data_IF_178020298830
#
_entry.id   IF_178020298830
#
_cell.length_a   1.000
_cell.length_b   1.000
_cell.length_c   1.000
_cell.angle_alpha   90.00
_cell.angle_beta   90.00
_cell.angle_gamma   90.00
#
_symmetry.space_group_name_H-M   'P 1'
#
loop_
_entity.id
_entity.type
_entity.pdbx_description
1 polymer ?
#
# COMPACT_ATOMS: atom_id res chain seq x y z
N UNK A 1 17.89 4.32 1.90
CA UNK A 1 16.23 3.53 1.72
C UNK A 1 15.35 5.31 1.55
N UNK A 2 14.57 5.17 0.86
CA UNK A 2 13.60 6.20 0.26
C UNK A 2 13.44 7.42 1.90
N UNK A 3 13.26 6.99 3.07
CA UNK A 3 13.18 6.87 4.00
C UNK A 3 13.97 7.88 4.24
N UNK A 4 15.42 7.43 4.54
CA UNK A 4 17.14 8.34 4.84
C UNK A 4 17.10 8.94 4.07
N UNK A 5 16.88 9.40 3.13
CA UNK A 5 16.82 10.15 2.13
C UNK A 5 15.84 11.28 1.84
N UNK A 6 14.79 11.40 2.75
CA UNK A 6 13.68 12.89 3.05
C UNK A 6 13.40 12.74 2.05
N UNK A 7 12.60 11.92 1.11
CA UNK A 7 11.75 11.94 0.10
C UNK A 7 10.68 11.26 0.84
N UNK A 8 9.39 12.30 0.25
CA UNK A 8 7.97 11.42 0.62
C UNK A 8 7.58 9.54 0.39
N UNK A 9 7.65 9.26 1.90
CA UNK A 9 7.21 7.57 1.39
C UNK A 9 6.39 7.50 1.73
N UNK A 10 5.16 6.64 1.22
CA UNK A 10 3.78 6.27 1.83
C UNK A 10 3.52 4.81 1.53
N UNK A 11 3.23 4.04 2.14
CA UNK A 11 3.36 2.26 2.11
C UNK A 11 1.46 1.81 1.81
N UNK A 12 1.48 1.11 0.78
CA UNK A 12 0.48 0.56 0.01
C UNK A 12 0.06 -0.86 0.44
N UNK A 13 0.12 -1.27 1.59
CA UNK A 13 -0.10 -2.84 2.59
C UNK A 13 -1.38 -3.26 2.38
N UNK A 14 -1.40 -4.61 2.58
CA UNK A 14 -2.31 -5.19 3.28
C UNK A 14 -2.62 -5.50 4.36
N UNK A 15 -1.22 -5.62 4.87
CA UNK A 15 -1.14 -6.28 6.70
C UNK A 15 -1.09 -4.78 7.53
N UNK A 16 -1.73 -4.93 8.60
CA UNK A 16 -1.39 -3.94 9.86
C UNK A 16 -0.79 -4.42 10.18
N UNK A 17 0.86 -2.96 10.89
CA UNK A 17 1.39 -3.07 11.32
C UNK A 17 2.96 -4.03 10.80
N UNK A 18 2.74 -4.40 9.48
CA UNK A 18 3.68 -4.48 8.40
C UNK A 18 4.80 -4.08 8.33
N UNK A 19 6.07 -4.44 8.53
CA UNK A 19 7.77 -3.67 8.57
C UNK A 19 7.71 -2.28 7.50
N UNK A 20 6.97 -2.54 5.81
CA UNK A 20 6.50 -1.49 5.08
C UNK A 20 6.08 -0.02 5.98
N UNK A 21 4.47 -1.08 6.40
CA UNK A 21 3.89 0.07 7.17
C UNK A 21 4.38 0.77 8.24
N UNK A 22 5.01 0.28 9.62
CA UNK A 22 5.94 0.74 10.68
C UNK A 22 7.01 1.97 9.81
N UNK A 23 8.01 1.88 8.98
CA UNK A 23 8.65 2.25 8.26
C UNK A 23 8.39 3.72 7.55
N UNK A 24 7.21 3.47 6.62
CA UNK A 24 6.92 4.65 6.20
C UNK A 24 6.61 5.32 7.30
N UNK A 25 5.51 4.94 8.52
CA UNK A 25 4.45 5.71 8.96
C UNK A 25 2.99 6.51 8.81
N UNK A 26 3.08 6.16 7.05
CA UNK A 26 1.72 7.02 6.50
C UNK A 26 1.55 6.11 5.08
N UNK A 27 0.14 6.39 4.45
CA UNK A 27 -0.37 5.17 3.58
C UNK A 27 -1.57 4.34 3.74
N UNK A 28 -1.87 3.55 2.58
CA UNK A 28 -2.91 3.06 2.85
C UNK A 28 -2.92 1.45 3.22
N UNK A 29 -4.06 1.30 3.48
CA UNK A 29 -4.51 -0.46 3.67
C UNK A 29 -5.51 -1.41 3.30
N UNK A 30 -4.96 -1.92 2.41
CA UNK A 30 -5.72 -2.30 1.14
C UNK A 30 -7.28 -3.58 1.72
N UNK A 31 -7.21 -3.59 3.04
CA UNK A 31 -8.36 -4.36 3.37
C UNK A 31 -9.05 -5.72 2.39
N UNK A 32 -7.57 -5.73 2.09
CA UNK A 32 -8.32 -7.26 0.96
C UNK A 32 -8.68 -8.61 2.19
N UNK A 33 -7.72 -8.07 3.68
CA UNK A 33 -7.62 -9.42 4.52
C UNK A 33 -6.85 -10.45 4.16
N UNK A 34 -6.62 -11.71 4.85
CA UNK A 34 -5.32 -12.17 4.81
C UNK A 34 -5.42 -13.05 3.66
N UNK A 35 -4.55 -12.84 2.86
CA UNK A 35 -4.45 -13.89 1.87
C UNK A 35 -3.35 -14.90 2.26
N UNK A 36 -3.46 -16.42 2.01
CA UNK A 36 -2.72 -17.47 2.53
C UNK A 36 -2.59 -18.06 1.38
N UNK A 37 -2.95 -18.02 0.17
CA UNK A 37 -2.64 -18.51 -1.25
C UNK A 37 -0.88 -18.22 -1.69
N UNK A 38 -0.13 -18.72 -1.79
CA UNK A 38 1.05 -18.45 -2.06
C UNK A 38 1.28 -17.19 -3.51
N UNK A 39 0.15 -17.54 -4.41
CA UNK A 39 -0.21 -16.49 -5.39
C UNK A 39 -0.91 -15.55 -4.85
N UNK A 40 -0.93 -14.47 -5.49
CA UNK A 40 -1.75 -13.10 -4.88
C UNK A 40 -2.78 -12.66 -6.34
N UNK A 41 -4.03 -12.65 -6.28
CA UNK A 41 -5.07 -12.32 -6.67
C UNK A 41 -5.84 -11.21 -5.93
N UNK A 42 -6.42 -11.25 -4.48
CA UNK A 42 -7.30 -10.29 -4.04
C UNK A 42 -6.28 -8.60 -3.92
N UNK A 43 -4.89 -9.22 -3.15
CA UNK A 43 -4.24 -7.98 -2.56
C UNK A 43 -3.81 -7.30 -3.85
N UNK A 44 -3.77 -8.07 -4.49
CA UNK A 44 -3.11 -7.55 -6.17
C UNK A 44 -4.40 -6.79 -6.89
N UNK A 45 -5.67 -7.22 -6.96
CA UNK A 45 -6.93 -6.21 -7.74
C UNK A 45 -6.79 -5.13 -6.66
N UNK A 46 -6.70 -5.45 -5.22
CA UNK A 46 -7.17 -4.29 -4.62
C UNK A 46 -6.07 -3.17 -4.70
N UNK A 47 -4.84 -3.28 -5.15
CA UNK A 47 -3.82 -2.62 -5.19
C UNK A 47 -3.85 -2.16 -6.13
N UNK A 48 -4.24 -2.41 -7.57
CA UNK A 48 -4.73 -1.06 -8.61
C UNK A 48 -5.95 -0.44 -8.51
N UNK A 49 -6.77 -1.10 -7.63
CA UNK A 49 -8.00 -0.17 -7.25
C UNK A 49 -7.47 1.07 -6.65
N UNK A 50 -6.66 0.82 -5.60
CA UNK A 50 -5.69 2.08 -4.83
C UNK A 50 -5.21 2.69 -5.41
N UNK A 51 -4.17 2.23 -6.63
CA UNK A 51 -3.70 3.49 -6.74
C UNK A 51 -4.80 4.11 -8.30
N UNK A 52 -5.49 3.27 -8.50
CA UNK A 52 -6.74 4.26 -9.59
C UNK A 52 -7.19 5.11 -8.69
N UNK A 53 -7.75 5.01 -7.41
CA UNK A 53 -8.59 6.00 -6.35
C UNK A 53 -7.09 7.04 -6.10
N UNK A 54 -6.03 6.92 -5.74
CA UNK A 54 -4.92 7.41 -5.52
C UNK A 54 -4.64 8.34 -7.16
N UNK A 55 -4.87 7.99 -8.25
CA UNK A 55 -4.49 9.29 -9.72
C UNK A 55 -5.78 9.85 -9.62
N UNK A 56 -7.02 9.14 -9.45
CA UNK A 56 -8.59 10.44 -9.60
C UNK A 56 -8.46 11.49 -7.93
N UNK A 57 -7.88 10.88 -6.96
CA UNK A 57 -7.65 11.71 -5.80
C UNK A 57 -7.12 13.15 -6.64
N UNK A 58 -5.43 12.80 -7.16
CA UNK A 58 -4.51 13.64 -7.51
C UNK A 58 -4.57 13.98 -8.78
N UNK A 59 -5.99 14.08 -9.73
CA UNK A 59 -6.03 14.55 -11.49
C UNK A 59 -6.66 15.61 -11.05
N UNK A 60 -6.34 16.21 -10.73
CA UNK A 60 -6.84 18.05 -10.09
C UNK A 60 -5.72 18.97 -11.18
#
# INVERSE_FOLDING_TARGET
>A
MAIDSGCYCAGIVNVVGSEIARLAGKGLYLHAGPEIGVASTKAFTSQVIALNLLNLLLSS
#
